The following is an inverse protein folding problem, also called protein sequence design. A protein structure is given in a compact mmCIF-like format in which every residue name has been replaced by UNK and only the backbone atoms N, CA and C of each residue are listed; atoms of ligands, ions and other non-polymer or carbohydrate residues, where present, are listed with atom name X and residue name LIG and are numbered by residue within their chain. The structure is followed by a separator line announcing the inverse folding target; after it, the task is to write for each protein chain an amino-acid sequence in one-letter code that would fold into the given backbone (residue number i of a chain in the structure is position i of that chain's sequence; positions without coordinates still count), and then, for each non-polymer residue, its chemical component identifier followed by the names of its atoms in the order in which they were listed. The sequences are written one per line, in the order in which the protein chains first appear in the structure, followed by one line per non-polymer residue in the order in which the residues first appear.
data_IF_858162124097
#
_entry.id   IF_858162124097
#
_cell.length_a   1.000
_cell.length_b   1.000
_cell.length_c   1.000
_cell.angle_alpha   90.00
_cell.angle_beta   90.00
_cell.angle_gamma   90.00
#
_symmetry.space_group_name_H-M   'P 1'
#
loop_
_entity.id
_entity.type
_entity.pdbx_description
1 polymer ?
#
# COMPACT_ATOMS: atom_id res chain seq x y z
N UNK A 1 -8.19 4.16 -2.37
CA UNK A 1 -9.45 4.75 -3.19
C UNK A 1 -10.05 2.82 -4.10
N UNK A 2 -9.48 2.27 -3.94
CA UNK A 2 -9.56 1.17 -4.62
C UNK A 2 -10.01 0.16 -3.72
N UNK A 3 -10.10 0.65 -2.53
CA UNK A 3 -10.94 -0.73 -0.95
C UNK A 3 -12.47 -0.14 -1.66
N UNK A 4 -13.13 1.03 -1.88
CA UNK A 4 -14.40 1.01 -1.92
C UNK A 4 -15.05 -0.14 -3.32
N UNK A 5 -14.18 -0.43 -4.04
CA UNK A 5 -14.21 -1.75 -5.48
C UNK A 5 -14.01 -3.14 -4.95
N UNK A 6 -12.90 -3.54 -3.70
CA UNK A 6 -12.30 -4.65 -3.29
C UNK A 6 -13.14 -4.75 -1.86
N UNK A 7 -13.67 -3.87 -1.23
CA UNK A 7 -14.40 -4.29 -0.03
C UNK A 7 -15.76 -4.56 -0.34
N UNK A 8 -16.79 -4.54 -1.27
CA UNK A 8 -18.21 -5.38 -1.20
C UNK A 8 -17.44 -7.01 -1.73
N UNK A 9 -15.90 -7.64 -2.31
CA UNK A 9 -16.12 -8.80 -2.42
C UNK A 9 -15.66 -9.47 -1.48
N UNK A 10 -14.97 -8.88 -0.38
CA UNK A 10 -14.67 -9.79 0.71
C UNK A 10 -15.51 -9.66 1.69
N UNK A 11 -16.75 -8.77 2.28
CA UNK A 11 -17.97 -8.02 2.76
C UNK A 11 -18.74 -9.70 2.40
N UNK A 12 -18.99 -9.85 0.98
CA UNK A 12 -19.79 -10.69 0.79
C UNK A 12 -19.32 -12.41 1.29
N UNK A 13 -18.32 -12.32 1.02
CA UNK A 13 -17.49 -13.64 2.32
C UNK A 13 -17.35 -13.85 3.44
N UNK A 14 -18.28 -12.88 3.97
CA UNK A 14 -18.30 -12.70 5.57
C UNK A 14 -17.41 -12.05 6.23
N UNK A 15 -16.39 -11.59 5.36
CA UNK A 15 -15.55 -10.40 6.26
C UNK A 15 -15.98 -9.37 7.37
N UNK A 16 -15.18 -9.71 7.99
CA UNK A 16 -14.91 -8.40 9.37
C UNK A 16 -15.10 -6.71 9.32
N UNK A 17 -16.42 -6.07 8.78
CA UNK A 17 -15.78 -4.27 8.12
C UNK A 17 -14.97 -4.39 9.00
N UNK A 18 -15.13 -3.61 10.16
CA UNK A 18 -14.13 -3.12 10.85
C UNK A 18 -12.33 -3.61 10.67
N UNK A 19 -12.38 -4.76 10.94
CA UNK A 19 -11.13 -4.89 10.17
C UNK A 19 -11.00 -5.31 8.78
N UNK A 20 -11.07 -5.46 7.79
CA UNK A 20 -10.96 -5.47 6.03
C UNK A 20 -11.30 -3.66 6.01
N UNK A 21 -11.89 -2.59 6.90
CA UNK A 21 -11.30 -1.19 6.89
C UNK A 21 -10.20 -0.54 7.57
N UNK A 22 -9.69 -1.18 8.63
CA UNK A 22 -8.12 -0.78 8.90
C UNK A 22 -7.29 -0.98 8.00
N UNK A 23 -7.42 -2.30 7.47
CA UNK A 23 -6.09 -3.02 6.81
C UNK A 23 -6.18 -2.77 5.32
N UNK A 24 -7.33 -2.66 4.78
CA UNK A 24 -7.53 -2.04 3.66
C UNK A 24 -7.04 -0.79 3.43
N UNK A 25 -7.03 0.32 4.34
CA UNK A 25 -6.41 1.77 3.87
C UNK A 25 -4.77 1.70 4.27
N UNK A 26 -4.48 1.41 4.95
CA UNK A 26 -2.62 0.41 4.88
C UNK A 26 -2.47 -0.01 4.27
N UNK A 27 -3.14 -1.07 3.44
CA UNK A 27 -2.30 -1.74 2.17
C UNK A 27 -2.54 -0.85 0.82
N UNK A 28 -3.49 -0.13 0.95
CA UNK A 28 -3.56 1.04 0.13
C UNK A 28 -2.63 2.09 -0.03
N UNK A 29 -1.76 1.87 0.95
CA UNK A 29 -0.64 2.54 0.82
C UNK A 29 0.46 2.61 0.25
N UNK A 30 0.87 1.46 0.57
CA UNK A 30 1.71 0.33 0.08
C UNK A 30 1.71 0.37 -1.68
N UNK A 31 0.44 0.40 -2.42
CA UNK A 31 0.48 0.44 -3.79
C UNK A 31 0.43 1.75 -4.42
N UNK A 32 0.15 2.85 -3.65
CA UNK A 32 -0.03 4.16 -4.04
C UNK A 32 1.54 4.78 -4.43
N UNK A 33 2.01 4.08 -3.26
CA UNK A 33 3.68 4.55 -3.37
C UNK A 33 4.55 3.97 -4.07
N UNK A 34 4.12 3.32 -4.70
CA UNK A 34 4.79 2.72 -5.92
C UNK A 34 4.63 3.25 -7.16
N UNK A 35 3.64 4.01 -7.50
CA UNK A 35 2.94 4.68 -8.86
C UNK A 35 4.12 5.76 -8.91
N UNK A 36 3.80 6.94 -10.23
CA UNK A 36 4.79 7.94 -10.31
C UNK A 36 4.46 9.12 -9.68
N UNK A 37 2.93 8.64 -9.23
CA UNK A 37 2.47 9.79 -7.85
C UNK A 37 3.68 10.16 -6.78
N UNK A 38 4.12 9.30 -6.23
CA UNK A 38 5.36 9.07 -4.95
C UNK A 38 6.52 10.17 -5.58
N UNK A 39 6.99 10.18 -7.08
CA UNK A 39 8.42 10.90 -7.62
C UNK A 39 7.65 12.13 -6.51
N UNK A 40 6.83 12.89 -7.03
CA UNK A 40 6.10 14.10 -6.42
C UNK A 40 6.35 14.45 -4.86
N UNK A 41 5.99 13.09 -4.03
CA UNK A 41 6.04 13.57 -2.78
C UNK A 41 7.25 13.17 -2.40
N UNK A 42 8.31 12.30 -2.91
CA UNK A 42 9.68 12.18 -2.75
C UNK A 42 10.09 13.27 -3.50
N UNK A 43 10.34 14.28 -3.70
CA UNK A 43 11.26 15.17 -4.87
C UNK A 43 11.88 16.10 -3.79
N UNK A 44 11.33 16.38 -2.57
CA UNK A 44 12.24 17.40 -1.55
C UNK A 44 13.26 15.99 -0.77
N UNK A 45 13.10 15.23 -0.11
CA UNK A 45 14.24 14.44 -0.01
C UNK A 45 15.19 13.96 -1.20
N UNK A 46 14.22 13.45 -2.51
CA UNK A 46 15.29 13.17 -3.87
C UNK A 46 15.89 14.18 -3.75
N UNK A 47 15.79 15.80 -3.96
CA UNK A 47 16.82 16.69 -4.01
C UNK A 47 17.45 16.98 -2.39
N UNK A 48 17.22 16.82 -1.81
CA UNK A 48 18.25 16.57 -0.33
C UNK A 48 19.57 15.93 -1.06
N UNK A 49 19.12 14.61 -1.00
CA UNK A 49 19.70 13.50 -0.95
C UNK A 49 20.83 13.37 -2.58
N UNK A 50 20.54 14.72 -3.47
CA UNK A 50 21.04 14.78 -4.54
C UNK A 50 20.94 13.40 -5.56
N UNK A 51 20.00 12.98 -5.29
CA UNK A 51 19.44 11.95 -6.09
C UNK A 51 19.71 11.90 -7.65
N UNK A 52 20.51 11.03 -8.05
CA UNK A 52 20.29 11.07 -9.68
C UNK A 52 18.94 10.66 -10.84
N UNK A 53 18.17 9.65 -9.76
CA UNK A 53 16.93 9.37 -10.28
C UNK A 53 16.18 9.68 -9.14
N UNK A 54 14.74 10.58 -9.98
CA UNK A 54 14.14 10.85 -9.23
C UNK A 54 12.61 9.61 -8.92
N UNK A 55 12.92 8.51 -9.83
CA UNK A 55 12.64 7.03 -9.34
C UNK A 55 13.56 5.97 -8.58
N UNK A 56 14.48 6.61 -7.91
CA UNK A 56 15.37 5.90 -7.41
C UNK A 56 14.81 5.83 -5.87
N UNK A 57 13.61 6.43 -5.02
CA UNK A 57 13.32 6.27 -3.99
C UNK A 57 11.86 5.02 -4.15
N UNK A 58 11.40 5.41 -5.15
CA UNK A 58 10.38 4.25 -5.68
C UNK A 58 10.87 2.63 -5.44
N UNK A 59 12.22 2.72 -6.44
CA UNK A 59 13.17 1.46 -6.52
C UNK A 59 13.17 1.04 -5.22
N UNK A 60 14.04 1.80 -4.12
CA UNK A 60 14.47 1.07 -2.83
C UNK A 60 12.87 0.99 -2.46
N UNK A 61 11.33 1.52 -2.47
CA UNK A 61 10.59 1.10 -1.89
C UNK A 61 10.13 -0.35 -2.50
N UNK A 62 10.55 -0.58 -3.06
CA UNK A 62 9.82 -1.84 -3.77
C UNK A 62 9.47 -3.16 -3.00
N UNK A 63 10.80 -3.47 -2.52
CA UNK A 63 11.20 -4.61 -1.51
C UNK A 63 9.98 -4.66 -0.55
N UNK A 64 9.96 -3.07 0.20
CA UNK A 64 9.43 -3.12 1.42
C UNK A 64 7.90 -3.47 1.51
N UNK A 65 7.75 -2.80 0.16
CA UNK A 65 6.13 -2.32 -0.28
C UNK A 65 5.61 -3.56 -0.43
N UNK A 66 6.28 -4.32 -0.96
CA UNK A 66 5.59 -5.91 -1.73
C UNK A 66 5.38 -6.68 -0.10
N UNK A 67 6.65 -6.64 0.76
CA UNK A 67 6.41 -7.63 2.42
C UNK A 67 5.34 -6.73 2.93
N UNK A 68 5.47 -5.61 3.31
CA UNK A 68 4.41 -5.18 3.85
C UNK A 68 2.90 -5.73 3.15
N UNK A 69 2.82 -5.62 1.85
CA UNK A 69 1.62 -6.58 1.32
C UNK A 69 1.16 -7.65 1.62
N UNK A 70 2.05 -8.70 1.36
CA UNK A 70 2.07 -9.90 1.45
C UNK A 70 1.52 -9.92 3.18
N UNK A 71 2.12 -9.37 3.85
CA UNK A 71 1.46 -9.40 5.64
C UNK A 71 0.35 -8.89 5.64
N UNK A 72 -0.20 -7.96 4.95
CA UNK A 72 -1.32 -7.30 5.24
C UNK A 72 -2.38 -8.43 4.74
N UNK A 73 -1.94 -9.09 3.50
CA UNK A 73 -2.72 -10.15 2.65
C UNK A 73 -3.10 -11.59 4.17
N UNK A 74 -2.22 -11.79 4.55
CA UNK A 74 -1.88 -12.86 5.85
C UNK A 74 -2.64 -12.47 6.91
N UNK A 75 -2.63 -10.91 7.40
CA UNK A 75 -3.46 -11.29 8.55
C UNK A 75 -4.83 -10.39 8.26
N UNK A 76 -4.96 -10.10 6.94
CA UNK A 76 -7.09 -10.36 6.75
C UNK A 76 -7.50 -11.30 6.45
N UNK A 77 -6.69 -12.45 6.00
CA UNK A 77 -6.76 -14.00 6.20
C UNK A 77 -7.19 -14.79 7.23
N UNK A 78 -6.21 -14.15 8.41
CA UNK A 78 -6.15 -14.48 9.51
C UNK A 78 -7.10 -14.06 10.80
N UNK A 79 -7.76 -12.24 10.58
CA UNK A 79 -8.43 -12.11 11.16
C UNK A 79 -10.14 -11.90 10.96
N UNK A 80 -10.29 -10.92 9.30
CA UNK A 80 -10.89 -10.73 8.68
C UNK A 80 -12.14 -11.80 8.84
N UNK A 81 -11.46 -13.36 8.64
CA UNK A 81 -12.01 -14.08 8.54
C UNK A 81 -12.52 -15.25 9.30
#
# INVERSE_FOLDING_TARGET
MTVGVGAPFVLSQGANPAIIGALAMTAGYCGTLLTPMAANFNIVPAAILEMKDEYGVIKTQIPVALTMFVIHIIVALLLAF
#
